data_IF_512995915549
#
_entry.id   IF_512995915549
#
_cell.length_a   1.000
_cell.length_b   1.000
_cell.length_c   1.000
_cell.angle_alpha   90.00
_cell.angle_beta   90.00
_cell.angle_gamma   90.00
#
_symmetry.space_group_name_H-M   'P 1'
#
loop_
_entity.id
_entity.type
_entity.pdbx_description
1 polymer ?
#
# COMPACT_ATOMS: atom_id res chain seq x y z
N UNK A 1 4.39 22.12 4.39
CA UNK A 1 5.04 20.25 4.49
C UNK A 1 5.09 19.89 5.59
N UNK A 2 4.14 19.85 6.85
CA UNK A 2 4.00 19.28 7.84
C UNK A 2 3.04 17.77 6.94
N UNK A 3 1.57 17.84 6.01
CA UNK A 3 1.20 17.24 5.81
C UNK A 3 1.37 16.50 4.86
N UNK A 4 2.29 16.59 3.68
CA UNK A 4 3.15 15.54 2.99
C UNK A 4 3.81 14.80 3.84
N UNK A 5 4.58 15.23 4.63
CA UNK A 5 5.17 14.25 5.62
C UNK A 5 4.89 12.98 5.98
N UNK A 6 3.29 13.74 7.20
CA UNK A 6 2.24 13.02 7.60
C UNK A 6 1.85 12.17 6.65
N UNK A 7 1.40 12.42 5.47
CA UNK A 7 1.03 11.26 4.19
C UNK A 7 1.68 10.22 4.17
N UNK A 8 3.23 10.68 3.85
CA UNK A 8 4.04 9.28 3.26
C UNK A 8 4.23 8.59 4.58
N UNK A 9 4.55 9.05 5.91
CA UNK A 9 4.51 8.09 7.16
C UNK A 9 3.24 7.62 7.38
N UNK A 10 1.72 7.93 7.29
CA UNK A 10 1.26 7.24 6.62
C UNK A 10 1.03 5.42 5.95
N UNK A 11 1.06 6.08 4.50
CA UNK A 11 1.63 5.59 3.72
C UNK A 11 2.55 3.33 3.71
N UNK A 12 3.47 4.81 4.82
CA UNK A 12 5.12 3.43 5.13
C UNK A 12 3.81 2.87 6.17
N UNK A 13 3.82 3.47 7.08
CA UNK A 13 2.26 2.40 8.65
C UNK A 13 2.05 1.54 7.87
N UNK A 14 0.83 1.98 6.95
CA UNK A 14 0.05 1.04 6.37
C UNK A 14 0.89 -0.08 5.74
N UNK A 15 1.62 0.01 4.94
CA UNK A 15 2.55 -0.90 4.16
C UNK A 15 3.26 -1.66 4.78
N UNK A 16 3.75 -1.26 6.06
CA UNK A 16 4.29 -2.28 6.61
C UNK A 16 3.75 -3.22 7.44
N UNK A 17 2.53 -2.82 8.09
CA UNK A 17 1.13 -3.44 8.98
C UNK A 17 1.32 -4.51 7.73
N UNK A 18 0.47 -4.04 6.38
CA UNK A 18 0.20 -4.86 5.53
C UNK A 18 1.38 -6.17 5.37
N UNK A 19 2.50 -5.96 5.44
CA UNK A 19 3.75 -6.13 4.98
C UNK A 19 4.19 -7.61 6.07
N UNK A 20 3.88 -7.24 7.28
CA UNK A 20 4.35 -7.85 8.47
C UNK A 20 2.42 -9.16 8.54
N UNK A 21 1.39 -8.61 7.81
CA UNK A 21 0.38 -9.74 7.79
C UNK A 21 0.42 -10.69 6.80
N UNK A 22 1.02 -10.09 5.70
CA UNK A 22 1.26 -11.44 4.75
C UNK A 22 2.68 -12.10 5.09
N UNK A 23 3.33 -11.69 5.80
CA UNK A 23 4.28 -12.55 6.06
C UNK A 23 4.08 -13.48 7.97
N UNK A 24 2.97 -12.82 8.40
CA UNK A 24 2.26 -13.84 9.75
C UNK A 24 0.96 -14.81 8.75
N UNK A 25 0.86 -14.43 7.80
CA UNK A 25 -0.10 -15.62 7.30
C UNK A 25 0.57 -16.42 6.58
N UNK A 26 1.83 -16.40 6.09
CA UNK A 26 1.97 -17.52 5.20
C UNK A 26 3.16 -18.21 5.83
N UNK A 27 3.13 -17.74 7.42
CA UNK A 27 4.15 -18.85 8.40
C UNK A 27 2.56 -19.71 9.18
N UNK A 28 1.56 -19.14 9.31
CA UNK A 28 0.48 -20.06 10.01
C UNK A 28 -0.84 -20.37 9.20
N UNK A 29 -0.89 -19.75 8.38
CA UNK A 29 -1.71 -20.59 7.14
C UNK A 29 -1.44 -22.48 6.63
N UNK A 30 -2.04 -22.78 6.35
CA UNK A 30 -1.74 -24.45 5.61
C UNK A 30 -1.53 -24.42 4.11
N UNK A 31 0.16 -23.89 4.50
CA UNK A 31 0.37 -23.86 2.71
C UNK A 31 0.04 -23.11 1.41
N UNK A 32 0.00 -21.57 1.88
CA UNK A 32 -0.63 -20.94 0.39
C UNK A 32 0.99 -21.29 -0.75
N UNK A 33 0.51 -20.85 -1.58
CA UNK A 33 2.09 -21.12 -2.52
C UNK A 33 2.75 -20.11 -2.10
N UNK A 34 4.33 -20.56 -2.20
CA UNK A 34 4.79 -19.69 -2.02
C UNK A 34 5.58 -18.34 -2.99
N UNK A 35 4.45 -18.52 -4.76
CA UNK A 35 4.61 -17.58 -5.86
C UNK A 35 3.39 -16.52 -5.22
N UNK A 36 2.32 -17.08 -4.60
CA UNK A 36 1.19 -16.04 -4.17
C UNK A 36 1.48 -15.09 -3.19
N UNK A 37 2.18 -15.76 -1.91
CA UNK A 37 2.97 -14.91 -1.17
C UNK A 37 4.28 -13.94 -1.77
N UNK A 38 4.65 -14.30 -2.69
CA UNK A 38 5.84 -13.41 -2.99
C UNK A 38 5.48 -12.28 -3.90
N UNK A 39 4.22 -12.66 -4.65
CA UNK A 39 3.29 -12.14 -5.60
C UNK A 39 2.60 -10.47 -4.70
N UNK A 40 2.15 -10.90 -3.86
CA UNK A 40 1.90 -10.37 -2.89
C UNK A 40 2.29 -9.58 -1.83
N UNK A 41 3.50 -9.87 -1.55
CA UNK A 41 4.54 -8.93 -0.95
C UNK A 41 5.49 -8.23 -1.71
N UNK A 42 5.34 -8.63 -3.10
CA UNK A 42 5.77 -7.65 -4.35
C UNK A 42 4.86 -5.89 -4.83
N UNK A 43 3.72 -6.39 -4.41
CA UNK A 43 2.47 -5.36 -4.53
C UNK A 43 2.84 -4.52 -3.49
N UNK A 44 2.72 -4.85 -2.55
CA UNK A 44 2.55 -3.59 -1.13
C UNK A 44 4.02 -3.21 -1.46
N UNK A 45 5.29 -3.60 -1.97
CA UNK A 45 6.65 -2.62 -1.63
C UNK A 45 6.10 -1.59 -2.88
N UNK A 46 5.49 -1.89 -4.46
CA UNK A 46 5.44 -1.11 -5.61
C UNK A 46 4.38 0.08 -4.85
N UNK A 47 3.36 -0.59 -4.40
CA UNK A 47 2.61 0.66 -4.04
C UNK A 47 2.96 1.80 -3.13
N UNK A 48 3.90 0.93 -1.91
CA UNK A 48 4.80 1.92 -1.26
C UNK A 48 5.44 3.12 -2.02
N UNK A 49 5.81 2.46 -2.90
CA UNK A 49 7.37 3.40 -3.70
C UNK A 49 6.31 4.13 -4.88
N UNK A 50 5.08 3.72 -5.37
CA UNK A 50 4.75 4.69 -6.05
C UNK A 50 3.93 6.08 -5.69
N UNK A 51 3.30 5.65 -4.21
CA UNK A 51 2.35 6.72 -3.73
C UNK A 51 3.51 7.23 -2.81
N UNK A 52 4.66 7.51 -2.45
CA UNK A 52 5.89 8.09 -2.17
C UNK A 52 6.12 8.78 -3.17
N UNK A 53 6.46 8.19 -4.36
CA UNK A 53 7.13 9.13 -5.20
C UNK A 53 5.49 10.25 -5.50
N UNK A 54 4.43 9.87 -5.87
CA UNK A 54 3.23 10.70 -6.03
C UNK A 54 3.30 11.88 -5.12
N UNK A 55 3.29 11.18 -3.86
CA UNK A 55 3.67 12.59 -2.72
C UNK A 55 4.15 13.79 -3.04
N UNK A 56 5.55 13.07 -3.34
CA UNK A 56 6.65 14.18 -3.92
C UNK A 56 6.35 15.04 -4.74
N UNK A 57 5.78 14.40 -6.25
CA UNK A 57 5.62 14.72 -7.40
C UNK A 57 4.35 15.04 -7.90
N UNK A 58 3.23 16.28 -7.54
CA UNK A 58 2.24 16.15 -7.63
C UNK A 58 1.32 16.91 -9.02
N UNK A 59 0.74 16.64 -10.06
CA UNK A 59 0.60 16.61 -11.47
C UNK A 59 0.43 18.31 -11.56
N UNK A 60 1.10 18.75 -12.51
CA UNK A 60 1.50 20.00 -12.93
C UNK A 60 -0.33 20.87 -13.45
N UNK A 61 -0.95 21.82 -13.40
CA UNK A 61 -2.10 22.14 -13.63
C UNK A 61 -3.53 21.67 -12.64
N UNK A 62 -3.40 20.64 -11.78
CA UNK A 62 -4.49 20.19 -11.12
C UNK A 62 -4.48 21.09 -9.87
N UNK A 63 -5.26 21.24 -9.47
CA UNK A 63 -5.43 21.85 -8.28
C UNK A 63 -5.39 20.90 -6.80
N UNK A 64 -4.15 21.66 -5.69
CA UNK A 64 -3.44 20.36 -4.92
C UNK A 64 -4.24 19.99 -4.33
N UNK A 65 -5.79 20.44 -3.58
CA UNK A 65 -6.69 19.58 -2.73
C UNK A 65 -7.20 18.61 -3.19
N UNK A 66 -7.57 18.68 -4.26
CA UNK A 66 -8.13 17.63 -5.43
C UNK A 66 -7.46 16.33 -5.62
N UNK A 67 -5.67 16.82 -5.78
CA UNK A 67 -5.06 15.77 -5.92
C UNK A 67 -4.59 14.76 -5.13
N UNK A 68 -4.62 15.55 -3.83
CA UNK A 68 -4.26 14.66 -2.80
C UNK A 68 -5.37 14.12 -2.53
N UNK A 69 -6.40 14.39 -2.58
CA UNK A 69 -8.07 13.50 -2.31
C UNK A 69 -7.89 12.43 -2.86
N UNK A 70 -7.60 12.66 -4.28
CA UNK A 70 -7.38 11.53 -5.18
C UNK A 70 -6.64 10.63 -4.95
N UNK A 71 -5.38 11.57 -4.53
CA UNK A 71 -4.43 10.17 -4.41
C UNK A 71 -4.67 9.23 -2.99
N UNK A 72 -5.51 9.80 -2.10
CA UNK A 72 -5.72 8.94 -0.86
C UNK A 72 -6.88 7.92 -1.02
N UNK A 73 -7.54 8.36 -2.30
CA UNK A 73 -8.73 7.43 -2.32
C UNK A 73 -8.68 6.33 -3.83
N UNK A 74 -6.95 6.43 -4.18
CA UNK A 74 -6.48 5.43 -5.16
C UNK A 74 -5.73 4.73 -3.85
N UNK A 75 -5.12 5.30 -3.24
CA UNK A 75 -4.07 4.46 -1.99
C UNK A 75 -4.99 3.58 -1.39
N UNK A 76 -5.89 4.02 -0.64
CA UNK A 76 -6.80 2.93 0.20
C UNK A 76 -7.62 2.14 -0.83
N UNK A 77 -8.32 2.45 -2.01
CA UNK A 77 -8.86 1.24 -3.15
C UNK A 77 -7.78 0.28 -3.35
N UNK A 78 -6.29 -0.05 -3.54
CA UNK A 78 -5.59 -0.43 -4.18
C UNK A 78 -4.62 -1.21 -2.49
N UNK A 79 -4.64 -0.35 -1.37
CA UNK A 79 -4.65 -0.90 0.06
C UNK A 79 -5.49 -2.36 0.43
N UNK A 80 -7.30 -2.11 0.20
CA UNK A 80 -8.23 -2.79 0.17
C UNK A 80 -8.01 -3.83 -0.53
N UNK A 81 -7.56 -3.81 -1.92
CA UNK A 81 -7.67 -4.97 -2.82
C UNK A 81 -6.24 -6.13 -2.20
N UNK A 82 -5.23 -5.38 -1.77
CA UNK A 82 -4.20 -6.14 -1.15
C UNK A 82 -4.70 -6.75 0.18
N UNK A 83 -5.27 -6.24 1.41
CA UNK A 83 -5.65 -6.75 2.58
C UNK A 83 -6.42 -8.25 2.23
N UNK A 84 -7.53 -7.97 1.28
CA UNK A 84 -8.25 -8.61 0.81
C UNK A 84 -7.51 -10.01 0.18
N UNK A 85 -6.30 -9.90 -0.51
CA UNK A 85 -5.59 -10.72 -1.02
C UNK A 85 -4.91 -11.59 0.14
N UNK A 86 -4.55 -11.13 1.44
CA UNK A 86 -3.81 -11.08 1.89
C UNK A 86 -4.61 -12.17 3.28
N UNK A 87 -6.26 -11.63 3.35
CA UNK A 87 -7.22 -12.26 3.68
C UNK A 87 -7.48 -13.63 3.42
N UNK A 88 -6.98 -13.82 2.13
CA UNK A 88 -7.49 -15.41 1.63
C UNK A 88 -6.12 -16.42 0.96
N UNK A 89 -5.06 -15.88 1.78
CA UNK A 89 -4.23 -16.79 2.17
C UNK A 89 -4.41 -17.75 3.40
N UNK A 90 -5.49 -17.64 4.20
CA UNK A 90 -5.81 -18.33 5.02
C UNK A 90 -7.22 -18.93 5.24
#
# INVERSE_FOLDING_TARGET
MANKRDLKRTINYITSDMFAECVAASLYSSKPADEDVDGILTAIVMIRTDFICRVSHPEPGMEQKKYYKKLIEDFNKQACEIIDQINNLD
#
